data_IF_906673970137
#
_entry.id   IF_906673970137
#
_cell.length_a   1.000
_cell.length_b   1.000
_cell.length_c   1.000
_cell.angle_alpha   90.00
_cell.angle_beta   90.00
_cell.angle_gamma   90.00
#
_symmetry.space_group_name_H-M   'P 1'
#
loop_
_entity.id
_entity.type
_entity.pdbx_description
1 polymer ?
#
# COMPACT_ATOMS: atom_id res chain seq x y z
N UNK A 1 5.68 -0.58 86.98
CA UNK A 1 6.19 0.87 87.65
C UNK A 1 6.28 1.79 85.97
N UNK A 2 5.35 2.54 85.73
CA UNK A 2 5.24 3.43 84.94
C UNK A 2 6.33 4.75 84.68
N UNK A 3 7.24 5.12 83.87
CA UNK A 3 7.23 5.88 83.61
C UNK A 3 7.27 6.55 81.90
N UNK A 4 6.77 7.61 81.47
CA UNK A 4 6.44 8.17 80.15
C UNK A 4 7.82 9.09 79.67
N UNK A 5 7.20 9.48 78.49
CA UNK A 5 8.05 10.15 77.68
C UNK A 5 9.10 10.69 77.08
N UNK A 6 9.74 10.80 75.80
CA UNK A 6 8.82 11.42 74.57
C UNK A 6 9.80 12.30 74.13
N UNK A 7 10.46 12.09 73.43
CA UNK A 7 11.05 13.79 72.19
C UNK A 7 11.50 13.28 71.44
N UNK A 8 10.75 13.88 70.27
CA UNK A 8 11.60 14.58 68.95
C UNK A 8 11.91 14.01 68.05
N UNK A 9 11.39 13.51 66.78
CA UNK A 9 11.38 14.67 65.75
C UNK A 9 12.34 14.73 64.73
N UNK A 10 12.39 14.23 63.87
CA UNK A 10 13.25 14.59 62.01
C UNK A 10 12.63 13.75 61.19
N UNK A 11 12.19 14.79 60.53
CA UNK A 11 11.32 13.77 59.00
C UNK A 11 12.46 14.35 57.89
N UNK A 12 12.98 13.47 57.60
CA UNK A 12 13.59 14.12 56.05
C UNK A 12 13.21 13.89 55.02
N UNK A 13 12.83 15.37 54.29
CA UNK A 13 11.83 15.46 53.45
C UNK A 13 13.35 14.95 51.78
N UNK A 14 12.90 13.51 51.30
CA UNK A 14 14.05 13.93 50.23
C UNK A 14 13.10 14.70 49.20
N UNK A 15 13.62 15.56 48.57
CA UNK A 15 13.09 16.05 47.42
C UNK A 15 13.66 15.64 46.39
N UNK A 16 13.56 14.59 45.27
CA UNK A 16 13.91 14.41 44.78
C UNK A 16 13.61 15.22 43.31
N UNK A 17 14.96 15.62 42.68
CA UNK A 17 15.04 16.66 41.57
C UNK A 17 14.90 15.78 40.09
N UNK A 18 13.86 15.81 39.89
CA UNK A 18 12.91 15.10 38.50
C UNK A 18 13.24 16.23 37.12
N UNK A 19 15.13 15.64 36.65
CA UNK A 19 15.46 16.57 35.60
C UNK A 19 14.35 15.61 34.36
N UNK A 20 13.17 16.51 33.27
CA UNK A 20 12.81 16.20 32.34
C UNK A 20 13.72 16.74 31.27
N UNK A 21 14.39 14.94 30.48
CA UNK A 21 15.21 15.98 29.73
C UNK A 21 14.21 15.59 28.13
N UNK A 22 13.79 17.10 28.01
CA UNK A 22 12.99 17.77 26.49
C UNK A 22 13.79 17.21 25.11
N UNK A 23 13.41 15.65 24.86
CA UNK A 23 14.12 15.54 23.42
C UNK A 23 13.24 16.60 22.30
N UNK A 24 14.16 17.11 21.91
CA UNK A 24 14.04 17.80 20.54
C UNK A 24 13.82 16.83 19.81
N UNK A 25 12.70 16.70 19.16
CA UNK A 25 12.59 15.40 18.18
C UNK A 25 12.70 16.57 16.70
N UNK A 26 13.46 16.36 15.55
CA UNK A 26 13.22 17.18 14.67
C UNK A 26 11.78 16.86 13.67
N UNK A 27 10.70 17.72 13.90
CA UNK A 27 9.88 17.89 13.19
C UNK A 27 10.69 18.21 11.63
N UNK A 28 10.62 17.06 10.87
CA UNK A 28 11.04 16.86 9.21
C UNK A 28 9.33 17.17 8.64
N UNK A 29 9.18 18.74 8.19
CA UNK A 29 8.26 18.77 7.41
C UNK A 29 8.35 18.25 6.22
N UNK A 30 7.40 16.96 6.24
CA UNK A 30 7.49 16.49 4.39
C UNK A 30 6.69 17.38 4.00
N UNK A 31 7.41 17.71 3.16
CA UNK A 31 7.43 19.11 2.03
C UNK A 31 6.20 17.71 1.35
N UNK A 32 4.47 17.90 1.35
CA UNK A 32 3.90 18.15 0.43
C UNK A 32 3.44 18.71 -0.41
N UNK A 33 4.48 18.41 -2.06
CA UNK A 33 3.68 18.85 -3.13
C UNK A 33 2.45 18.58 -3.22
N UNK A 34 1.64 20.15 -2.84
CA UNK A 34 0.27 20.21 -3.49
C UNK A 34 -0.31 19.78 -4.63
N UNK A 35 0.38 19.78 -5.80
CA UNK A 35 0.42 18.70 -6.78
C UNK A 35 -0.63 18.04 -7.15
N UNK A 36 -1.85 18.20 -7.41
CA UNK A 36 -2.92 16.71 -7.71
C UNK A 36 -2.52 15.82 -8.44
N UNK A 37 -2.07 14.52 -7.89
CA UNK A 37 -1.99 13.40 -7.95
C UNK A 37 -2.45 13.30 -9.47
N UNK A 38 -2.20 12.44 -10.70
CA UNK A 38 -3.21 12.43 -11.64
C UNK A 38 -4.67 11.91 -11.32
N UNK A 39 -5.72 12.13 -11.67
CA UNK A 39 -6.71 11.22 -10.98
C UNK A 39 -7.75 10.94 -12.46
N UNK A 40 -7.72 9.46 -12.71
CA UNK A 40 -8.47 8.43 -13.62
C UNK A 40 -9.55 8.47 -13.18
N UNK A 41 -10.78 8.78 -14.15
CA UNK A 41 -12.29 8.62 -13.85
C UNK A 41 -12.91 7.25 -14.74
N UNK A 42 -11.98 6.81 -15.01
CA UNK A 42 -12.31 5.30 -16.22
C UNK A 42 -12.88 4.45 -15.90
N UNK A 43 -12.62 3.89 -14.27
CA UNK A 43 -13.24 3.15 -13.48
C UNK A 43 -11.85 2.21 -12.85
N UNK A 44 -10.93 2.24 -13.34
CA UNK A 44 -9.76 1.80 -12.97
C UNK A 44 -9.55 1.71 -10.86
N UNK A 45 -9.14 0.90 -10.33
CA UNK A 45 -8.64 0.63 -8.70
C UNK A 45 -7.44 1.98 -8.85
N UNK A 46 -6.56 1.51 -9.19
CA UNK A 46 -5.46 2.25 -9.50
C UNK A 46 -5.28 3.85 -10.11
N UNK A 47 -7.11 4.56 -9.87
CA UNK A 47 -6.85 5.80 -10.23
C UNK A 47 -6.30 6.71 -9.84
N UNK A 48 -5.27 7.13 -9.29
CA UNK A 48 -4.54 7.82 -8.65
C UNK A 48 -3.33 8.20 -8.46
N UNK A 49 -2.77 7.08 -9.46
CA UNK A 49 -0.92 7.59 -9.41
C UNK A 49 -0.31 6.85 -11.34
N UNK A 50 0.72 7.08 -11.60
CA UNK A 50 1.64 6.93 -12.95
C UNK A 50 1.60 5.57 -12.53
N UNK A 51 0.74 4.30 -12.62
CA UNK A 51 1.52 3.15 -12.62
C UNK A 51 1.75 2.42 -14.47
N UNK A 52 2.90 1.63 -14.65
CA UNK A 52 2.91 0.90 -15.30
C UNK A 52 2.13 -0.23 -15.69
N UNK A 53 0.87 -0.35 -15.11
CA UNK A 53 -0.28 -1.39 -15.54
C UNK A 53 -1.67 -0.64 -14.68
N UNK A 54 -3.00 -0.83 -15.68
CA UNK A 54 -3.99 -0.40 -15.14
C UNK A 54 -4.94 -1.45 -14.45
N UNK A 55 -5.70 -1.58 -13.46
CA UNK A 55 -6.11 -2.56 -12.60
C UNK A 55 -7.73 -2.47 -13.01
N UNK A 56 -8.50 -3.25 -13.83
CA UNK A 56 -10.04 -3.17 -13.13
C UNK A 56 -10.85 -3.68 -12.47
N UNK A 57 -11.78 -4.03 -11.90
CA UNK A 57 -12.36 -4.68 -11.14
C UNK A 57 -13.95 -4.48 -11.34
N UNK A 58 -14.81 -5.92 -11.13
CA UNK A 58 -16.32 -5.80 -11.15
C UNK A 58 -16.89 -6.15 -10.02
N UNK A 59 -15.90 -6.22 -8.80
CA UNK A 59 -16.56 -6.95 -7.81
C UNK A 59 -16.88 -8.69 -7.60
N UNK A 60 -15.86 -8.99 -8.49
CA UNK A 60 -15.69 -10.37 -8.22
C UNK A 60 -14.68 -11.26 -9.14
N UNK A 61 -13.79 -10.41 -10.09
CA UNK A 61 -13.07 -10.43 -11.32
C UNK A 61 -12.04 -9.20 -11.35
N UNK A 62 -10.70 -9.66 -12.24
CA UNK A 62 -9.68 -8.35 -11.98
C UNK A 62 -9.09 -9.06 -13.83
N UNK A 63 -9.02 -7.41 -14.59
CA UNK A 63 -8.53 -7.50 -15.78
C UNK A 63 -7.54 -6.18 -15.26
N UNK A 64 -6.30 -7.03 -15.71
CA UNK A 64 -4.48 -6.18 -15.61
C UNK A 64 -4.50 -5.91 -16.78
N UNK A 65 -4.28 -4.52 -17.34
CA UNK A 65 -4.15 -3.68 -18.88
C UNK A 65 -2.40 -2.91 -18.61
N UNK A 66 -1.50 -3.73 -19.40
CA UNK A 66 0.23 -3.24 -19.53
C UNK A 66 -0.25 -2.09 -20.58
N UNK A 67 0.73 -1.06 -21.20
CA UNK A 67 0.87 -0.50 -22.12
C UNK A 67 1.97 -1.61 -22.59
N UNK A 68 2.23 -1.96 -23.81
CA UNK A 68 3.00 -2.51 -24.87
C UNK A 68 4.09 -2.04 -25.55
N UNK A 69 3.30 -1.57 -26.18
CA UNK A 69 4.50 -0.50 -26.88
C UNK A 69 3.91 0.98 -27.58
N UNK A 70 4.35 1.71 -27.73
CA UNK A 70 3.97 3.10 -28.37
C UNK A 70 4.67 2.94 -29.67
N UNK A 71 3.40 3.83 -30.80
CA UNK A 71 3.88 3.93 -32.11
C UNK A 71 3.69 5.24 -32.44
N UNK A 72 3.90 6.39 -33.54
CA UNK A 72 3.63 7.20 -34.68
C UNK A 72 2.70 7.14 -35.16
N UNK A 73 1.88 7.80 -34.88
CA UNK A 73 0.83 7.82 -35.72
C UNK A 73 1.14 8.83 -36.96
N UNK A 74 0.26 8.66 -38.57
CA UNK A 74 0.88 9.53 -39.43
C UNK A 74 0.61 11.07 -39.40
N UNK A 75 0.00 11.27 -38.19
CA UNK A 75 0.29 12.72 -37.64
C UNK A 75 1.17 13.34 -36.74
N UNK A 76 2.30 12.37 -36.67
CA UNK A 76 3.49 12.69 -35.52
C UNK A 76 2.89 12.39 -33.82
N UNK A 77 1.79 12.10 -33.62
CA UNK A 77 0.91 11.49 -32.53
C UNK A 77 1.53 10.15 -31.67
N UNK A 78 1.78 10.41 -30.50
CA UNK A 78 2.65 9.05 -29.76
C UNK A 78 0.67 8.40 -29.46
N UNK A 79 0.65 7.42 -30.08
CA UNK A 79 -0.53 6.14 -29.69
C UNK A 79 0.38 5.12 -28.87
N UNK A 80 -0.21 5.25 -28.18
CA UNK A 80 -0.19 4.12 -26.98
C UNK A 80 -1.04 2.49 -27.32
N UNK A 81 -0.60 1.21 -27.27
CA UNK A 81 -1.44 0.06 -27.44
C UNK A 81 -1.35 -0.60 -25.93
N UNK A 82 -2.26 -1.27 -25.73
CA UNK A 82 -2.40 -1.55 -24.33
C UNK A 82 -3.26 -3.03 -24.89
N UNK A 83 -2.76 -3.48 -23.98
CA UNK A 83 -3.61 -4.79 -23.70
C UNK A 83 -3.86 -5.58 -22.71
N UNK A 84 -4.80 -6.87 -22.54
CA UNK A 84 -4.71 -7.55 -21.21
C UNK A 84 -3.58 -8.39 -21.29
N UNK A 85 -3.09 -8.31 -19.92
CA UNK A 85 -2.12 -8.96 -19.91
C UNK A 85 -2.19 -10.16 -18.43
N UNK A 86 -3.32 -9.89 -17.96
CA UNK A 86 -3.74 -10.85 -17.19
C UNK A 86 -5.24 -10.84 -16.66
N UNK A 87 -6.43 -11.53 -16.92
CA UNK A 87 -7.18 -11.81 -16.05
C UNK A 87 -7.29 -13.03 -15.01
N UNK A 88 -7.93 -12.49 -14.01
CA UNK A 88 -8.69 -13.03 -12.83
C UNK A 88 -9.68 -12.99 -12.27
N UNK A 89 -10.19 -14.61 -12.49
CA UNK A 89 -11.45 -14.78 -12.90
C UNK A 89 -12.27 -14.73 -11.14
N UNK A 90 -13.16 -14.85 -11.23
CA UNK A 90 -14.01 -14.88 -9.88
C UNK A 90 -14.07 -16.53 -9.17
N UNK A 91 -13.53 -17.64 -10.04
CA UNK A 91 -13.50 -18.84 -9.51
C UNK A 91 -12.01 -18.94 -8.98
N UNK A 92 -10.95 -18.23 -9.59
CA UNK A 92 -9.59 -17.82 -9.20
C UNK A 92 -9.16 -17.47 -7.67
N UNK A 93 -10.11 -16.31 -7.92
CA UNK A 93 -10.60 -15.49 -6.22
C UNK A 93 -11.12 -16.23 -5.11
N UNK A 94 -12.08 -16.58 -5.54
CA UNK A 94 -12.80 -17.82 -4.85
C UNK A 94 -12.41 -18.79 -4.67
N UNK A 95 -11.42 -19.31 -4.81
CA UNK A 95 -10.41 -20.57 -5.09
C UNK A 95 -9.48 -20.53 -3.40
N UNK A 96 -9.34 -19.12 -3.21
CA UNK A 96 -8.66 -18.39 -2.12
C UNK A 96 -9.01 -18.19 -0.85
N UNK A 97 -9.22 -18.60 -0.07
CA UNK A 97 -9.79 -18.03 1.31
C UNK A 97 -9.29 -17.02 1.09
N UNK A 98 -11.18 -16.23 2.13
CA UNK A 98 -10.73 -14.79 2.41
C UNK A 98 -9.73 -14.04 3.20
N UNK A 99 -9.02 -14.77 3.79
CA UNK A 99 -8.03 -14.27 4.69
C UNK A 99 -7.39 -15.84 5.00
N UNK A 100 -6.31 -16.34 3.88
CA UNK A 100 -5.30 -17.26 3.86
C UNK A 100 -4.72 -17.02 5.08
N UNK A 101 -3.84 -18.59 5.87
CA UNK A 101 -2.64 -18.45 6.85
C UNK A 101 -1.71 -17.86 6.22
N UNK A 102 -1.37 -17.69 4.70
CA UNK A 102 -0.01 -17.36 4.16
C UNK A 102 -0.26 -16.67 2.80
N UNK A 103 0.26 -15.58 2.46
CA UNK A 103 0.32 -14.48 1.51
C UNK A 103 -0.27 -15.86 0.05
N UNK A 104 -1.02 -15.28 -0.38
CA UNK A 104 -1.56 -16.81 -1.15
C UNK A 104 -1.54 -16.53 -2.67
N UNK A 105 -0.61 -16.83 -3.64
CA UNK A 105 -1.08 -16.33 -5.03
C UNK A 105 -2.36 -16.78 -5.39
N UNK A 106 -2.87 -16.08 -6.57
CA UNK A 106 -4.41 -15.78 -7.03
C UNK A 106 -3.55 -16.73 -8.58
N UNK A 107 -3.11 -15.71 -9.35
CA UNK A 107 -2.95 -16.00 -10.57
C UNK A 107 -1.96 -15.21 -10.90
N UNK A 108 -1.35 -15.25 -11.91
CA UNK A 108 -0.22 -14.77 -12.24
C UNK A 108 0.00 -14.93 -14.15
N UNK A 109 1.37 -14.21 -14.63
CA UNK A 109 1.68 -14.20 -15.76
C UNK A 109 2.34 -15.29 -16.03
N UNK A 110 2.95 -16.05 -17.19
CA UNK A 110 3.54 -17.21 -17.08
C UNK A 110 5.24 -16.85 -17.05
N UNK A 111 5.51 -15.82 -17.15
CA UNK A 111 6.50 -15.20 -16.87
C UNK A 111 6.69 -14.49 -15.59
N UNK A 112 5.60 -14.47 -14.70
CA UNK A 112 5.83 -13.72 -13.24
C UNK A 112 5.69 -12.06 -12.98
N UNK A 113 5.99 -11.88 -14.36
CA UNK A 113 5.83 -10.19 -14.63
C UNK A 113 4.42 -9.67 -14.34
N UNK A 114 3.37 -9.97 -14.00
CA UNK A 114 2.41 -9.66 -13.43
C UNK A 114 2.01 -10.65 -12.60
N UNK A 115 1.54 -10.35 -10.92
CA UNK A 115 0.95 -11.76 -10.58
C UNK A 115 -0.03 -10.82 -9.22
N UNK A 116 -0.85 -11.32 -8.90
CA UNK A 116 -1.75 -10.99 -7.82
C UNK A 116 -2.38 -12.10 -6.81
N UNK A 117 -2.40 -11.55 -5.38
CA UNK A 117 -1.93 -12.43 -4.41
C UNK A 117 -3.32 -12.10 -3.25
N UNK A 118 -4.02 -12.90 -2.55
CA UNK A 118 -4.23 -12.68 -1.61
C UNK A 118 -3.69 -12.91 -0.74
N UNK A 119 -3.54 -11.38 0.63
CA UNK A 119 -3.15 -11.25 1.47
C UNK A 119 -3.35 -11.85 2.97
N UNK A 120 -2.61 -12.29 3.98
CA UNK A 120 -3.22 -12.66 5.20
C UNK A 120 -3.79 -11.64 5.63
N UNK A 121 -4.20 -10.31 5.57
CA UNK A 121 -4.97 -9.45 6.37
C UNK A 121 -6.28 -9.17 4.81
N UNK A 122 -6.43 -10.14 4.14
CA UNK A 122 -7.77 -10.46 3.25
C UNK A 122 -7.70 -9.25 2.23
N UNK A 123 -7.11 -8.58 2.38
CA UNK A 123 -6.75 -7.66 0.76
C UNK A 123 -6.16 -8.13 -0.04
N UNK A 124 -5.72 -7.52 -1.25
CA UNK A 124 -4.96 -8.02 -2.81
C UNK A 124 -4.08 -7.29 -2.78
N UNK A 125 -2.65 -8.04 -3.35
CA UNK A 125 -1.62 -7.41 -3.53
C UNK A 125 -1.44 -7.70 -5.32
N UNK A 126 -1.52 -7.17 -6.41
CA UNK A 126 -1.05 -6.97 -7.21
C UNK A 126 0.59 -6.33 -7.45
N UNK A 127 1.43 -7.42 -8.08
CA UNK A 127 2.59 -6.68 -8.20
C UNK A 127 2.64 -6.86 -9.85
N UNK A 128 4.24 -5.84 -10.34
CA UNK A 128 4.15 -5.52 -11.80
C UNK A 128 5.46 -5.06 -12.17
N UNK A 129 6.09 -5.73 -12.58
CA UNK A 129 7.98 -6.06 -12.88
C UNK A 129 7.58 -4.74 -14.08
N UNK A 130 8.68 -3.42 -13.70
CA UNK A 130 8.61 -2.54 -14.37
C UNK A 130 10.00 -2.56 -15.69
N UNK A 131 9.92 -1.88 -16.88
CA UNK A 131 10.83 -1.59 -17.75
C UNK A 131 12.73 -1.58 -17.40
N UNK A 132 12.48 -0.79 -16.15
CA UNK A 132 13.46 -0.35 -15.44
C UNK A 132 14.00 -1.29 -14.14
N UNK A 133 13.34 -2.55 -14.59
CA UNK A 133 14.32 -3.24 -13.34
C UNK A 133 13.38 -3.33 -11.71
N UNK A 134 12.08 -2.29 -11.58
CA UNK A 134 11.93 -2.07 -10.76
C UNK A 134 10.42 -2.92 -10.13
N UNK A 135 10.14 -2.94 -8.89
CA UNK A 135 8.55 -3.57 -9.53
C UNK A 135 7.41 -2.85 -8.77
N UNK A 136 6.40 -2.61 -9.50
CA UNK A 136 5.03 -1.55 -8.64
C UNK A 136 4.51 -2.70 -7.96
N UNK A 137 4.46 -1.79 -6.74
CA UNK A 137 3.29 -3.08 -5.51
C UNK A 137 1.98 -1.86 -5.63
N UNK A 138 0.53 -2.59 -5.37
CA UNK A 138 -0.81 -2.04 -5.49
C UNK A 138 -1.04 -2.98 -4.52
N UNK A 139 -1.84 -2.89 -2.80
CA UNK A 139 -2.51 -2.86 -2.22
C UNK A 139 -3.99 -2.38 -2.21
N UNK A 140 -4.73 -3.31 -2.33
CA UNK A 140 -6.18 -2.58 -2.05
C UNK A 140 -7.32 -3.83 -1.59
N UNK A 141 -8.20 -3.19 -0.91
CA UNK A 141 -9.12 -4.06 0.12
C UNK A 141 -10.59 -5.06 -1.00
N UNK A 142 -10.92 -4.27 -1.96
CA UNK A 142 -12.04 -4.42 -2.39
C UNK A 142 -11.49 -4.99 -4.43
N UNK A 143 -12.50 -5.68 -4.95
CA UNK A 143 -12.36 -5.33 -6.22
C UNK A 143 -13.19 -5.01 -7.20
N UNK A 144 -13.76 -3.07 -6.71
CA UNK A 144 -14.24 -2.35 -7.25
C UNK A 144 -13.61 -0.61 -7.09
N UNK A 145 -13.54 -0.01 -8.10
CA UNK A 145 -13.03 1.47 -7.88
C UNK A 145 -13.47 2.22 -6.48
N UNK A 146 -12.19 3.13 -6.60
CA UNK A 146 -12.72 3.91 -5.06
C UNK A 146 -12.88 3.33 -4.13
N UNK A 147 -12.44 1.94 -3.35
CA UNK A 147 -12.65 1.52 -2.56
C UNK A 147 -11.36 1.76 -1.54
N UNK A 148 -10.23 2.67 -2.34
CA UNK A 148 -8.70 2.84 -1.75
C UNK A 148 -7.62 1.85 -2.15
N UNK A 149 -6.61 2.21 -2.48
CA UNK A 149 -5.31 1.51 -2.54
C UNK A 149 -4.51 2.36 -1.97
N UNK A 150 -3.23 1.41 -1.61
CA UNK A 150 -2.01 2.25 -1.45
C UNK A 150 -0.78 1.30 -2.63
N UNK A 151 -0.27 2.18 -3.42
CA UNK A 151 1.03 2.07 -4.52
C UNK A 151 2.45 2.65 -3.86
N UNK A 152 3.50 1.67 -4.21
CA UNK A 152 4.90 2.08 -4.38
C UNK A 152 5.93 1.29 -5.48
N UNK A 153 6.66 1.79 -5.74
CA UNK A 153 7.90 1.04 -6.34
C UNK A 153 9.29 0.58 -5.49
N UNK A 154 9.41 -0.68 -6.13
CA UNK A 154 10.59 -1.50 -4.80
C UNK A 154 11.28 -1.97 -6.12
N UNK A 155 12.95 -1.50 -5.54
CA UNK A 155 13.93 -2.01 -6.26
C UNK A 155 14.59 -3.27 -6.17
#
# INVERSE_FOLDING_TARGET
>A
MNTRMNRKSTLIILVGLMVSLLTVVPVFAANTSDDPLPHFDDGRINNSDASPVVVYGDGESLEIWAPMYSFTDENGNAVLHSDIVLTVTAEEIAAVPAEPEENTLIAATDDMSVAVYRLTTGEYQMIASTYNGETYVLVFPELYPDAGYDSWFVK
#
